data_IF_342841918469
#
_entry.id   IF_342841918469
#
_cell.length_a   1.000
_cell.length_b   1.000
_cell.length_c   1.000
_cell.angle_alpha   90.00
_cell.angle_beta   90.00
_cell.angle_gamma   90.00
#
_symmetry.space_group_name_H-M   'P 1'
#
loop_
_entity.id
_entity.type
_entity.pdbx_description
1 polymer ?
#
# COMPACT_ATOMS: atom_id res chain seq x y z
N UNK A 1 0.14 -3.86 -22.63
CA UNK A 1 -0.11 -3.02 -21.63
C UNK A 1 0.74 -3.35 -20.34
N UNK A 2 1.50 -2.52 -19.70
CA UNK A 2 2.67 -2.64 -18.35
C UNK A 2 1.63 -2.75 -17.43
N UNK A 3 2.18 -4.08 -16.97
CA UNK A 3 1.77 -4.10 -15.41
C UNK A 3 2.36 -3.25 -14.14
N UNK A 4 1.73 -3.29 -12.97
CA UNK A 4 2.44 -2.45 -12.18
C UNK A 4 3.68 -2.72 -11.59
N UNK A 5 4.04 -4.21 -11.88
CA UNK A 5 5.94 -4.98 -11.64
C UNK A 5 6.87 -3.91 -12.93
N UNK A 6 6.12 -3.70 -14.22
CA UNK A 6 6.98 -3.21 -15.31
C UNK A 6 7.36 -1.98 -14.77
N UNK A 7 6.27 -1.00 -14.12
CA UNK A 7 5.60 -0.06 -14.22
C UNK A 7 6.88 0.93 -13.28
N UNK A 8 7.12 -0.10 -12.02
CA UNK A 8 7.05 0.32 -10.53
C UNK A 8 8.85 -0.51 -10.61
N UNK A 9 9.31 -0.86 -11.45
CA UNK A 9 10.53 -1.21 -11.98
C UNK A 9 11.29 -0.46 -13.19
N UNK A 10 10.59 0.23 -13.81
CA UNK A 10 11.15 1.36 -14.08
C UNK A 10 11.27 2.97 -14.15
N UNK A 11 10.81 2.77 -12.46
CA UNK A 11 11.14 4.51 -11.77
C UNK A 11 12.48 4.40 -11.75
N UNK A 12 13.15 5.90 -11.48
CA UNK A 12 14.14 5.70 -10.80
C UNK A 12 14.55 5.44 -9.69
N UNK A 13 16.01 5.21 -9.09
CA UNK A 13 16.25 4.56 -7.49
C UNK A 13 15.03 3.22 -7.37
N UNK A 14 14.69 2.50 -8.16
CA UNK A 14 14.06 1.41 -7.71
C UNK A 14 14.56 0.33 -6.57
N UNK A 15 14.43 0.42 -5.97
CA UNK A 15 15.12 -0.91 -5.03
C UNK A 15 13.73 -1.86 -4.43
N UNK A 16 13.73 -3.36 -4.87
CA UNK A 16 12.55 -3.81 -4.14
C UNK A 16 13.21 -5.40 -3.86
N UNK A 17 12.37 -6.00 -2.73
CA UNK A 17 13.14 -7.19 -2.57
C UNK A 17 12.60 -8.68 -3.00
N UNK A 18 12.26 -9.62 -2.57
CA UNK A 18 11.91 -10.76 -3.01
C UNK A 18 10.22 -11.18 -2.83
N UNK A 19 9.64 -11.53 -3.61
CA UNK A 19 8.56 -11.80 -3.37
C UNK A 19 7.65 -12.96 -2.28
N UNK A 20 6.26 -12.33 -2.02
CA UNK A 20 5.92 -13.34 -1.07
C UNK A 20 5.10 -14.45 -1.09
N UNK A 21 4.66 -15.20 -0.95
CA UNK A 21 4.05 -16.66 -0.62
C UNK A 21 2.31 -15.97 -0.92
N UNK A 22 1.74 -17.21 -1.77
CA UNK A 22 0.33 -16.99 -1.34
C UNK A 22 0.34 -16.93 -0.16
N UNK A 23 0.52 -18.23 0.93
CA UNK A 23 -0.14 -17.79 2.05
C UNK A 23 0.70 -16.82 2.90
N UNK A 24 1.49 -16.13 2.79
CA UNK A 24 2.05 -15.05 3.79
C UNK A 24 0.88 -13.76 3.22
N UNK A 25 0.54 -13.77 1.61
CA UNK A 25 -0.39 -12.60 1.50
C UNK A 25 -1.97 -12.86 1.83
N UNK A 26 -2.31 -14.23 1.86
CA UNK A 26 -3.40 -14.39 2.49
C UNK A 26 -4.06 -14.33 3.71
N UNK A 27 -2.68 -14.83 5.27
CA UNK A 27 -2.30 -14.63 5.92
C UNK A 27 -2.68 -12.81 6.77
N UNK A 28 -1.86 -12.17 5.70
CA UNK A 28 -1.79 -10.51 6.12
C UNK A 28 -3.06 -10.11 5.48
N UNK A 29 -3.89 -10.81 4.46
CA UNK A 29 -5.18 -10.38 4.62
C UNK A 29 -6.38 -10.87 5.57
N UNK A 30 -6.03 -11.64 6.02
CA UNK A 30 -7.40 -12.25 7.32
C UNK A 30 -6.85 -11.44 8.28
N UNK A 31 -5.60 -11.42 8.88
CA UNK A 31 -4.95 -10.11 9.99
C UNK A 31 -5.86 -8.33 9.36
N UNK A 32 -5.99 -8.46 8.31
CA UNK A 32 -7.00 -6.70 8.09
C UNK A 32 -8.44 -7.28 8.20
N UNK A 33 -8.76 -8.20 8.10
CA UNK A 33 -10.32 -8.71 7.48
C UNK A 33 -10.55 -7.94 6.54
N UNK A 34 -9.53 -8.08 5.37
CA UNK A 34 -10.28 -7.28 3.77
C UNK A 34 -8.88 -8.00 2.64
N UNK A 35 -9.50 -7.54 1.77
CA UNK A 35 -9.07 -8.24 0.73
C UNK A 35 -7.53 -7.33 -0.23
N UNK A 36 -7.05 -7.40 -0.58
CA UNK A 36 -6.30 -6.64 -1.33
C UNK A 36 -6.64 -6.45 -2.57
N UNK A 37 -6.42 -4.95 -3.05
CA UNK A 37 -6.90 -5.39 -4.83
C UNK A 37 -5.94 -6.14 -5.92
N UNK A 38 -5.71 -6.69 -6.55
CA UNK A 38 -5.29 -7.55 -7.86
C UNK A 38 -3.48 -6.77 -8.25
N UNK A 39 -3.77 -5.30 -8.16
CA UNK A 39 -2.61 -4.58 -7.98
C UNK A 39 -1.40 -4.57 -7.34
N UNK A 40 -2.31 -4.74 -5.81
CA UNK A 40 -1.13 -4.48 -4.97
C UNK A 40 -1.07 -6.18 -4.48
N UNK A 41 -1.54 -7.28 -4.55
CA UNK A 41 -1.15 -8.44 -4.51
C UNK A 41 -0.41 -8.83 -5.14
N UNK A 42 -0.38 -7.99 -6.56
CA UNK A 42 0.73 -8.73 -7.34
C UNK A 42 2.55 -8.03 -7.21
N UNK A 43 1.99 -6.71 -6.79
CA UNK A 43 3.02 -6.46 -5.96
C UNK A 43 4.06 -7.43 -5.04
N UNK A 44 2.67 -7.62 -4.03
CA UNK A 44 3.22 -8.21 -3.00
C UNK A 44 3.36 -9.96 -3.60
N UNK A 45 3.29 -10.20 -4.22
CA UNK A 45 3.61 -11.51 -4.87
C UNK A 45 5.21 -11.79 -5.33
N UNK A 46 5.37 -10.47 -6.49
CA UNK A 46 6.45 -10.42 -6.95
C UNK A 46 7.66 -9.63 -6.68
N UNK A 47 7.43 -8.78 -5.80
CA UNK A 47 8.33 -8.13 -4.92
C UNK A 47 8.13 -8.06 -3.31
N UNK A 48 7.08 -8.10 -3.14
CA UNK A 48 6.63 -7.69 -1.14
C UNK A 48 7.27 -6.63 -0.86
N UNK A 49 8.02 -5.76 -0.83
CA UNK A 49 8.84 -4.54 -0.30
C UNK A 49 9.30 -3.42 -1.47
N UNK A 50 9.22 -2.39 -1.84
CA UNK A 50 10.05 -1.61 -2.27
C UNK A 50 9.88 -0.07 -2.31
N UNK A 51 10.68 0.61 -2.33
CA UNK A 51 11.27 1.94 -2.37
C UNK A 51 11.65 2.56 -3.88
N UNK A 52 10.99 3.34 -4.45
CA UNK A 52 11.69 4.52 -5.53
C UNK A 52 11.52 5.81 -5.25
N UNK A 53 12.15 6.58 -6.09
CA UNK A 53 12.18 7.65 -5.75
C UNK A 53 11.73 8.79 -4.76
N UNK A 54 12.06 8.52 -3.60
CA UNK A 54 11.63 8.82 -2.10
C UNK A 54 10.33 8.24 -1.34
N UNK A 55 9.74 7.37 -2.31
CA UNK A 55 8.85 6.81 -1.31
C UNK A 55 9.31 5.59 -0.91
N UNK A 56 7.99 4.74 0.19
CA UNK A 56 8.52 3.33 0.85
C UNK A 56 7.36 2.92 0.90
N UNK A 57 7.14 2.10 0.12
CA UNK A 57 5.62 1.11 0.03
C UNK A 57 5.55 0.09 1.19
N UNK A 58 4.39 0.29 1.57
CA UNK A 58 3.98 -0.57 2.35
C UNK A 58 4.21 -2.33 2.20
N UNK A 59 4.43 -3.18 2.47
CA UNK A 59 4.44 -4.36 1.95
C UNK A 59 4.59 -6.02 2.75
N UNK A 60 5.14 -7.19 3.16
CA UNK A 60 4.79 -7.81 4.10
C UNK A 60 6.40 -7.84 4.63
N UNK A 61 6.92 -7.50 5.94
CA UNK A 61 8.06 -7.64 6.26
C UNK A 61 7.81 -7.81 8.20
N UNK A 62 8.83 -8.27 8.22
CA UNK A 62 9.33 -8.08 10.07
C UNK A 62 9.76 -6.58 10.21
N UNK A 63 9.57 -5.50 9.71
CA UNK A 63 9.89 -3.91 10.20
C UNK A 63 8.38 -3.37 10.31
N UNK A 64 8.13 -2.77 11.66
CA UNK A 64 6.58 -2.46 11.53
C UNK A 64 6.07 -1.45 11.00
N UNK A 65 7.77 -0.83 10.73
CA UNK A 65 7.64 0.85 10.17
C UNK A 65 6.76 0.44 8.86
N UNK A 66 7.26 -0.90 8.28
CA UNK A 66 6.76 -1.44 6.54
C UNK A 66 5.82 -2.19 6.09
N UNK A 67 5.48 -2.54 7.48
CA UNK A 67 4.40 -3.80 7.58
C UNK A 67 2.87 -2.97 7.56
N UNK A 68 2.41 -3.74 6.28
CA UNK A 68 0.93 -3.42 5.57
C UNK A 68 -0.07 -3.55 6.67
N UNK A 69 0.48 -4.66 7.60
CA UNK A 69 -0.81 -4.93 8.77
C UNK A 69 -0.38 -4.36 9.70
N UNK A 70 0.85 -3.67 10.29
CA UNK A 70 0.96 -3.27 11.28
C UNK A 70 0.49 -1.97 11.31
N UNK A 71 0.85 -1.11 10.26
CA UNK A 71 0.80 -0.05 9.76
C UNK A 71 -0.76 0.41 9.45
N UNK A 72 -1.32 -0.94 8.79
CA UNK A 72 -2.68 -0.14 8.89
C UNK A 72 -3.36 -0.26 10.23
N UNK A 73 -3.55 -1.33 11.34
CA UNK A 73 -3.89 -1.52 12.34
C UNK A 73 -3.68 -0.31 13.31
N UNK A 74 -2.61 0.09 13.11
CA UNK A 74 -2.13 1.77 13.84
C UNK A 74 -3.00 2.76 13.64
N UNK A 75 -2.84 2.82 12.01
CA UNK A 75 -3.88 3.90 11.28
C UNK A 75 -5.28 4.09 11.69
N UNK A 76 -5.94 2.65 11.37
CA UNK A 76 -7.15 2.59 11.73
C UNK A 76 -7.89 3.14 13.44
N UNK A 77 -6.86 2.32 14.45
CA UNK A 77 -6.86 2.77 15.74
C UNK A 77 -6.73 4.31 15.85
N UNK A 78 -6.71 5.36 15.15
CA UNK A 78 -6.15 6.80 15.41
C UNK A 78 -7.10 7.49 14.36
N UNK A 79 -7.74 7.14 13.55
CA UNK A 79 -8.74 7.38 12.29
C UNK A 79 -9.97 6.77 12.27
N UNK A 80 -10.85 6.82 12.99
CA UNK A 80 -11.91 6.18 12.92
C UNK A 80 -12.99 6.38 11.37
N UNK A 81 -12.63 7.54 11.33
CA UNK A 81 -13.84 8.22 9.78
C UNK A 81 -13.22 7.10 8.77
N UNK A 82 -12.06 6.14 8.38
CA UNK A 82 -11.43 5.57 7.36
C UNK A 82 -12.60 3.86 7.43
N UNK A 83 -12.83 3.78 5.98
CA UNK A 83 -13.35 2.51 6.12
C UNK A 83 -12.72 0.96 6.55
N UNK A 84 -13.07 0.63 7.36
CA UNK A 84 -12.53 -0.75 7.99
C UNK A 84 -12.03 -2.12 6.71
N UNK A 85 -12.18 -1.81 5.22
CA UNK A 85 -12.32 -2.57 3.84
C UNK A 85 -10.64 -1.57 3.41
N UNK A 86 -10.19 -0.39 3.88
CA UNK A 86 -9.01 0.21 3.37
C UNK A 86 -8.11 -0.45 3.93
N UNK A 87 -6.68 -0.66 3.06
CA UNK A 87 -5.53 -0.75 4.18
C UNK A 87 -4.14 0.37 3.30
N UNK A 88 -3.57 0.89 4.20
CA UNK A 88 -1.82 2.02 3.71
C UNK A 88 -0.98 1.15 3.16
N UNK A 89 -1.13 1.72 1.80
CA UNK A 89 -0.09 1.53 0.58
C UNK A 89 1.17 2.19 1.11
N UNK A 90 0.85 3.62 1.55
CA UNK A 90 2.26 4.18 2.22
C UNK A 90 2.25 5.74 3.49
N UNK A 91 3.00 5.75 4.03
CA UNK A 91 2.77 6.90 5.33
C UNK A 91 3.97 7.39 4.31
N UNK A 92 3.49 8.65 3.92
CA UNK A 92 4.52 9.37 3.61
C UNK A 92 4.96 10.78 3.87
N UNK A 93 5.11 10.71 5.60
CA UNK A 93 5.88 11.13 6.57
C UNK A 93 6.09 12.70 6.32
N UNK A 94 4.93 13.39 5.09
CA UNK A 94 4.73 14.46 5.17
C UNK A 94 3.24 15.10 5.24
N UNK A 95 3.29 16.18 5.67
CA UNK A 95 2.13 17.31 6.38
C UNK A 95 0.51 15.85 7.03
N UNK A 96 1.06 14.95 7.57
CA UNK A 96 0.31 13.80 7.76
C UNK A 96 -0.29 13.08 6.90
N UNK A 97 0.09 13.10 5.93
CA UNK A 97 -1.09 12.03 5.14
C UNK A 97 -0.72 10.74 5.05
N UNK A 98 -1.68 9.78 5.05
CA UNK A 98 -1.02 8.63 4.46
C UNK A 98 -2.26 8.19 3.33
N UNK A 99 -1.02 7.35 3.00
CA UNK A 99 -1.89 6.81 1.52
C UNK A 99 -2.82 5.45 1.64
N UNK A 100 -3.78 5.54 1.33
CA UNK A 100 -4.93 3.95 1.57
C UNK A 100 -5.34 3.58 0.26
N UNK A 101 -5.75 2.42 0.02
CA UNK A 101 -6.10 1.44 -0.94
C UNK A 101 -7.54 1.06 -0.63
N UNK A 102 -8.40 0.59 -1.61
CA UNK A 102 -9.63 -0.31 -1.28
C UNK A 102 -9.44 -1.35 -1.65
N UNK A 103 -10.37 -2.18 -1.89
CA UNK A 103 -10.21 -3.97 -2.40
C UNK A 103 -10.64 -3.62 -4.00
N UNK A 104 -10.88 -2.38 -4.57
CA UNK A 104 -11.28 -2.39 -6.02
C UNK A 104 -10.40 -1.30 -6.80
N UNK A 105 -9.02 -0.79 -5.89
CA UNK A 105 -7.62 -0.55 -6.21
C UNK A 105 -8.03 0.80 -6.28
N UNK A 106 -8.46 1.56 -5.93
CA UNK A 106 -8.54 3.02 -5.43
C UNK A 106 -7.86 3.64 -4.54
N UNK A 107 -7.29 4.78 -4.90
CA UNK A 107 -6.24 4.73 -3.38
C UNK A 107 -6.78 6.61 -3.39
N UNK A 108 -6.70 6.70 -2.36
CA UNK A 108 -7.14 7.84 -0.77
C UNK A 108 -6.27 8.23 -0.39
N UNK A 109 -6.48 9.75 -0.20
CA UNK A 109 -5.30 10.60 0.87
C UNK A 109 -5.57 10.64 2.01
N UNK A 110 -5.25 10.41 2.86
CA UNK A 110 -5.94 11.31 4.00
C UNK A 110 -5.05 11.28 5.23
N UNK A 111 -5.94 12.76 6.39
CA UNK A 111 -4.84 12.49 7.50
C UNK A 111 -5.44 11.71 8.55
N UNK A 112 -5.04 12.23 9.73
CA UNK A 112 -5.50 11.67 10.83
C UNK A 112 -6.98 11.88 11.47
N UNK A 113 -7.51 13.32 10.75
CA UNK A 113 -8.88 13.04 11.40
C UNK A 113 -10.30 13.68 10.12
N UNK A 114 -9.25 13.29 8.77
CA UNK A 114 -9.87 13.52 7.39
C UNK A 114 -10.90 11.46 7.27
N UNK A 115 -11.50 11.73 6.53
CA UNK A 115 -12.27 10.40 6.18
C UNK A 115 -11.99 10.07 4.71
N UNK A 116 -10.62 10.57 4.20
CA UNK A 116 -10.21 10.59 3.07
C UNK A 116 -10.74 11.13 1.72
N UNK A 117 -9.71 11.25 0.73
CA UNK A 117 -9.96 11.86 -0.51
C UNK A 117 -9.30 11.02 -1.65
N UNK A 118 -10.23 10.51 -2.58
CA UNK A 118 -9.77 9.88 -3.64
C UNK A 118 -8.47 10.52 -4.54
N UNK A 119 -7.55 9.97 -5.14
CA UNK A 119 -6.43 10.44 -5.55
C UNK A 119 -6.21 10.14 -6.55
N UNK A 120 -6.28 8.78 -6.49
CA UNK A 120 -6.20 8.01 -8.15
C UNK A 120 -6.48 6.52 -8.41
N UNK A 121 -6.98 6.32 -9.48
CA UNK A 121 -7.40 5.10 -10.11
C UNK A 121 -7.66 3.65 -9.27
N UNK A 122 -6.14 3.67 -9.79
CA UNK A 122 -4.95 2.66 -9.20
C UNK A 122 -3.69 2.63 -8.74
N UNK A 123 -3.13 1.32 -8.64
CA UNK A 123 -1.77 1.73 -7.76
C UNK A 123 -0.95 2.33 -8.91
N UNK A 124 -0.67 2.08 -9.94
CA UNK A 124 -0.03 2.35 -11.55
C UNK A 124 -0.01 3.78 -11.65
N UNK A 125 -1.38 4.28 -11.37
CA UNK A 125 -1.80 5.83 -11.72
C UNK A 125 -1.34 6.75 -10.59
N UNK A 126 -1.12 6.00 -9.19
CA UNK A 126 -0.04 6.57 -8.02
C UNK A 126 1.32 6.47 -8.39
N UNK A 127 1.68 5.70 -8.65
CA UNK A 127 3.46 5.17 -8.89
C UNK A 127 3.58 6.04 -9.96
N UNK A 128 3.12 6.41 -11.02
CA UNK A 128 3.47 7.43 -11.98
C UNK A 128 3.29 8.73 -12.03
N UNK A 129 2.81 9.30 -10.99
CA UNK A 129 2.41 10.37 -10.34
C UNK A 129 3.27 10.66 -9.23
N UNK A 130 3.63 9.65 -8.70
CA UNK A 130 4.10 10.09 -7.62
C UNK A 130 5.91 10.85 -7.57
#
# INVERSE_FOLDING_TARGET
>A
MANIIDVMKSIPDYIGSNGRSEREIVAAEKSLGTQFAPDYRLYLKEIGLACFDGHELTGITNDARLSVVTVTEQERAVNPNIPSSWYVIEQTNYDGITVWQNTSGEIYYATRTSSGKKAYFDLCSFILDA
#
